data_IF_546121613996
#
_entry.id   IF_546121613996
#
_cell.length_a   1.000
_cell.length_b   1.000
_cell.length_c   1.000
_cell.angle_alpha   90.00
_cell.angle_beta   90.00
_cell.angle_gamma   90.00
#
_symmetry.space_group_name_H-M   'P 1'
#
loop_
_entity.id
_entity.type
_entity.pdbx_description
1 polymer ?
#
# COMPACT_ATOMS: atom_id res chain seq x y z
N UNK A 1 -2.75 -19.02 9.48
CA UNK A 1 -3.76 -17.31 9.55
C UNK A 1 -3.79 -16.90 10.84
N UNK A 2 -4.60 -15.44 11.15
CA UNK A 2 -4.64 -14.80 12.54
C UNK A 2 -5.83 -15.45 13.31
N UNK A 3 -6.62 -16.38 12.64
CA UNK A 3 -7.95 -16.91 13.07
C UNK A 3 -7.40 -18.37 13.58
N UNK A 4 -6.07 -18.73 13.22
CA UNK A 4 -5.39 -20.27 13.65
C UNK A 4 -5.61 -20.40 15.52
N UNK A 5 -5.67 -20.91 16.21
CA UNK A 5 -5.72 -21.62 17.94
C UNK A 5 -4.31 -21.04 18.07
N UNK A 6 -3.88 -20.50 19.17
CA UNK A 6 -2.59 -20.75 19.46
C UNK A 6 -1.95 -22.50 19.50
N UNK A 7 -2.83 -23.71 20.08
CA UNK A 7 -2.47 -24.77 20.29
C UNK A 7 -2.10 -25.13 18.49
N UNK A 8 -2.63 -24.90 17.52
CA UNK A 8 -2.18 -25.34 16.26
C UNK A 8 -0.66 -24.21 15.63
N UNK A 9 -0.39 -22.79 16.59
CA UNK A 9 0.82 -22.85 15.90
C UNK A 9 1.70 -23.14 16.51
N UNK A 10 1.30 -23.78 17.99
CA UNK A 10 2.56 -24.60 18.43
C UNK A 10 2.73 -26.04 17.68
N UNK A 11 1.43 -26.33 17.07
CA UNK A 11 2.11 -27.73 16.62
C UNK A 11 3.02 -27.48 15.34
N UNK A 12 2.58 -26.42 14.46
CA UNK A 12 3.47 -25.68 13.63
C UNK A 12 4.76 -25.67 13.89
N UNK A 13 5.11 -24.66 14.58
CA UNK A 13 6.20 -24.79 15.53
C UNK A 13 7.25 -25.86 15.39
N UNK A 14 6.96 -26.84 16.57
CA UNK A 14 7.10 -27.95 16.72
C UNK A 14 7.40 -28.97 16.02
N UNK A 15 6.28 -28.75 15.00
CA UNK A 15 6.52 -29.84 13.61
C UNK A 15 8.41 -29.29 12.67
N UNK A 16 7.64 -27.83 12.26
CA UNK A 16 8.91 -27.01 11.74
C UNK A 16 10.31 -27.47 12.19
N UNK A 17 10.52 -27.70 13.94
CA UNK A 17 11.77 -28.60 14.59
C UNK A 17 12.46 -29.24 14.36
N UNK A 18 11.11 -30.38 13.49
CA UNK A 18 11.92 -31.77 13.51
C UNK A 18 12.72 -31.92 12.10
N UNK A 19 13.12 -32.87 11.80
CA UNK A 19 13.66 -33.24 10.45
C UNK A 19 12.68 -33.62 9.49
N UNK A 20 11.38 -33.57 9.63
CA UNK A 20 9.98 -33.92 8.88
C UNK A 20 9.24 -32.29 9.05
N UNK A 21 9.94 -31.13 8.82
CA UNK A 21 9.49 -29.94 8.48
C UNK A 21 8.59 -29.99 7.21
N UNK A 22 7.83 -28.29 7.10
CA UNK A 22 7.22 -28.40 6.25
C UNK A 22 8.16 -27.89 4.82
N UNK A 23 7.68 -28.25 3.83
CA UNK A 23 8.30 -27.40 1.96
C UNK A 23 8.17 -26.44 1.90
N UNK A 24 6.60 -25.73 2.11
CA UNK A 24 6.20 -24.93 1.82
C UNK A 24 5.48 -24.20 3.09
N UNK A 25 5.55 -22.81 3.27
CA UNK A 25 4.75 -22.27 4.69
C UNK A 25 3.85 -21.21 3.75
N UNK A 26 2.72 -21.02 3.61
CA UNK A 26 2.16 -19.62 3.22
C UNK A 26 1.87 -19.26 4.73
N UNK A 27 2.33 -17.94 4.86
CA UNK A 27 1.90 -17.49 6.25
C UNK A 27 1.95 -15.67 6.35
N UNK A 28 1.38 -15.28 7.17
CA UNK A 28 1.38 -13.52 7.29
C UNK A 28 2.26 -13.24 8.15
N UNK A 29 2.49 -12.08 8.37
CA UNK A 29 3.99 -11.13 8.85
C UNK A 29 4.43 -11.56 9.54
N UNK A 30 3.91 -12.54 10.77
CA UNK A 30 4.49 -13.22 12.02
C UNK A 30 4.97 -14.56 11.64
N UNK A 31 4.75 -15.04 10.50
CA UNK A 31 5.48 -16.36 10.03
C UNK A 31 7.21 -16.38 9.92
N UNK A 32 7.63 -15.46 9.37
CA UNK A 32 9.24 -15.22 9.36
C UNK A 32 9.60 -14.94 10.29
N UNK A 33 9.32 -15.67 11.74
CA UNK A 33 9.48 -16.32 13.19
C UNK A 33 9.63 -17.50 12.89
N UNK A 34 8.90 -18.26 12.65
CA UNK A 34 9.19 -19.77 12.53
C UNK A 34 10.35 -20.36 11.86
N UNK A 35 11.23 -21.08 13.35
CA UNK A 35 12.22 -21.95 12.70
C UNK A 35 12.61 -22.58 11.80
N UNK A 36 13.30 -22.04 10.53
CA UNK A 36 13.68 -22.41 9.44
C UNK A 36 15.16 -23.32 9.58
N UNK A 37 14.83 -24.24 8.66
CA UNK A 37 16.26 -25.40 9.02
C UNK A 37 17.15 -25.39 7.29
N UNK A 38 16.29 -25.28 6.78
CA UNK A 38 16.13 -25.67 5.31
C UNK A 38 15.72 -24.23 4.35
N UNK A 39 15.46 -23.61 4.55
CA UNK A 39 14.92 -22.43 3.80
C UNK A 39 15.60 -22.27 2.43
N UNK A 40 15.33 -22.23 0.97
CA UNK A 40 15.69 -22.02 -0.30
C UNK A 40 14.88 -20.78 -0.73
N UNK A 41 13.82 -20.18 -0.20
CA UNK A 41 13.21 -19.11 -0.63
C UNK A 41 12.21 -18.14 0.32
N UNK A 42 12.02 -17.15 0.10
CA UNK A 42 10.99 -16.13 0.57
C UNK A 42 10.53 -15.52 -0.62
N UNK A 43 9.20 -15.63 -0.28
CA UNK A 43 8.33 -14.65 -1.58
C UNK A 43 7.27 -13.59 -0.62
N UNK A 44 7.41 -12.49 -0.69
CA UNK A 44 6.73 -11.39 -0.53
C UNK A 44 6.23 -10.95 -1.35
N UNK A 45 5.13 -10.71 -1.19
CA UNK A 45 3.74 -10.87 -1.89
C UNK A 45 3.28 -9.36 -1.77
N UNK A 46 3.06 -8.26 -2.69
CA UNK A 46 2.70 -7.12 -2.50
C UNK A 46 3.59 -6.67 -1.71
N UNK A 47 4.65 -6.25 -1.84
CA UNK A 47 5.95 -5.68 -0.45
C UNK A 47 5.29 -4.37 -0.02
N UNK A 48 4.85 -3.76 -1.27
CA UNK A 48 4.50 -1.92 -0.56
C UNK A 48 3.60 -2.41 0.34
N UNK A 49 2.67 -3.26 1.19
CA UNK A 49 1.35 -3.16 1.51
C UNK A 49 2.12 -2.75 3.06
N UNK A 50 1.54 -1.71 3.59
CA UNK A 50 1.68 -0.91 4.56
C UNK A 50 1.71 -1.96 6.22
N UNK A 51 0.21 -3.00 5.67
CA UNK A 51 -0.02 -3.62 6.70
C UNK A 51 1.66 -4.66 7.31
N UNK A 52 2.44 -4.45 6.49
CA UNK A 52 3.78 -5.19 7.01
C UNK A 52 4.85 -4.97 8.00
N UNK A 53 4.20 -3.20 8.05
CA UNK A 53 4.64 -2.99 9.67
C UNK A 53 4.03 -3.13 10.46
N UNK A 54 4.72 -3.74 11.24
CA UNK A 54 3.92 -3.96 12.95
C UNK A 54 3.75 -2.78 13.66
N UNK A 55 3.05 -2.29 13.70
CA UNK A 55 2.92 -0.78 14.64
C UNK A 55 2.82 -0.85 16.28
N UNK A 56 1.77 -1.76 16.94
CA UNK A 56 1.70 -1.96 17.88
C UNK A 56 0.71 -3.28 18.49
N UNK A 57 1.27 -4.13 19.51
CA UNK A 57 2.73 -4.17 20.30
C UNK A 57 3.58 -4.13 19.25
N UNK A 58 4.28 -3.78 20.87
CA UNK A 58 6.21 -4.15 20.28
C UNK A 58 6.06 -6.00 20.70
N UNK A 59 7.47 -6.09 19.71
CA UNK A 59 8.54 -5.42 18.69
C UNK A 59 7.76 -4.63 17.46
N UNK A 60 8.66 -3.60 17.33
CA UNK A 60 8.07 -2.61 15.85
C UNK A 60 9.05 -3.16 14.44
N UNK A 61 8.59 -4.00 14.09
CA UNK A 61 9.27 -4.70 12.54
C UNK A 61 8.73 -4.40 11.99
N UNK A 62 9.63 -4.39 10.40
CA UNK A 62 8.99 -4.44 8.49
C UNK A 62 9.38 -5.62 8.24
N UNK A 63 8.03 -6.34 8.33
CA UNK A 63 8.30 -7.97 7.78
C UNK A 63 9.09 -8.31 6.60
N UNK A 64 8.82 -7.20 5.60
CA UNK A 64 9.91 -7.26 4.54
C UNK A 64 10.97 -7.10 4.69
N UNK A 65 11.63 -6.38 5.60
CA UNK A 65 12.85 -6.32 6.02
C UNK A 65 13.36 -7.69 6.70
N UNK A 66 12.62 -8.21 7.97
CA UNK A 66 12.88 -9.27 8.52
C UNK A 66 12.91 -10.85 7.20
N UNK A 67 12.15 -10.97 6.06
CA UNK A 67 12.43 -11.47 5.48
C UNK A 67 13.62 -11.53 4.49
N UNK A 68 14.02 -10.22 4.37
CA UNK A 68 15.35 -10.06 3.51
C UNK A 68 16.38 -10.54 4.53
N UNK A 69 16.67 -10.54 5.71
CA UNK A 69 17.36 -10.69 6.63
C UNK A 69 17.56 -12.46 7.01
N UNK A 70 16.20 -12.46 7.39
CA UNK A 70 15.70 -13.97 7.48
C UNK A 70 16.68 -14.82 5.96
N UNK A 71 15.92 -14.39 5.13
CA UNK A 71 16.99 -15.10 3.88
C UNK A 71 18.21 -15.35 3.56
N UNK A 72 18.99 -13.79 4.43
CA UNK A 72 20.19 -14.29 4.19
C UNK A 72 21.00 -14.86 5.36
N UNK A 73 20.37 -14.98 6.36
CA UNK A 73 21.03 -15.78 7.51
C UNK A 73 20.75 -17.04 7.28
N UNK A 74 19.88 -17.61 6.09
CA UNK A 74 19.72 -18.90 6.08
C UNK A 74 20.27 -19.36 4.74
N UNK A 75 20.74 -18.22 3.87
CA UNK A 75 21.78 -18.48 2.91
C UNK A 75 20.50 -19.11 1.64
N UNK A 76 19.48 -18.46 1.60
CA UNK A 76 18.36 -18.17 1.05
C UNK A 76 18.56 -17.15 -0.37
N UNK A 77 17.62 -17.07 -0.52
CA UNK A 77 16.95 -15.59 -1.76
C UNK A 77 15.37 -15.35 -1.65
N UNK A 78 15.28 -13.87 -1.48
CA UNK A 78 14.09 -13.36 -1.07
C UNK A 78 13.82 -13.03 -2.69
N UNK A 79 12.43 -12.77 -2.80
CA UNK A 79 11.62 -12.78 -4.11
C UNK A 79 10.37 -11.63 -3.68
N UNK A 80 10.46 -10.47 -3.62
CA UNK A 80 10.09 -9.03 -3.54
C UNK A 80 8.91 -9.08 -5.12
N UNK A 81 7.41 -9.36 -4.77
CA UNK A 81 6.11 -9.16 -5.51
C UNK A 81 5.43 -8.32 -5.68
N UNK A 82 5.60 -7.33 -6.74
CA UNK A 82 4.36 -5.86 -6.35
C UNK A 82 4.19 -5.29 -8.14
N UNK A 83 3.16 -5.22 -8.03
CA UNK A 83 2.64 -3.81 -9.04
C UNK A 83 3.08 -2.25 -9.03
N UNK A 84 2.95 -1.75 -7.92
CA UNK A 84 3.45 -0.96 -7.46
C UNK A 84 4.70 -0.98 -6.35
N UNK A 85 5.42 -0.62 -6.20
CA UNK A 85 6.77 -0.55 -5.29
C UNK A 85 6.90 0.07 -4.47
N UNK A 86 7.21 0.16 -3.62
CA UNK A 86 7.66 1.15 -2.41
C UNK A 86 8.88 2.05 -3.26
N UNK A 87 8.93 2.95 -2.48
CA UNK A 87 10.03 3.87 -2.90
C UNK A 87 11.74 3.23 -2.86
N UNK A 88 11.92 2.32 -1.61
CA UNK A 88 12.61 2.15 -0.36
C UNK A 88 13.33 0.57 -1.62
N UNK A 89 12.49 0.35 -2.11
CA UNK A 89 12.27 -0.98 -2.78
C UNK A 89 12.54 -0.74 -4.53
N UNK A 90 12.24 -0.28 -5.02
CA UNK A 90 12.58 0.31 -5.81
C UNK A 90 13.49 0.77 -6.38
N UNK A 91 14.09 2.01 -5.21
CA UNK A 91 15.67 2.52 -5.32
C UNK A 91 16.47 1.65 -4.95
N UNK A 92 16.22 0.68 -4.51
CA UNK A 92 17.34 -0.88 -4.05
C UNK A 92 17.68 -1.40 -5.38
N UNK A 93 16.45 -1.35 -6.29
CA UNK A 93 16.61 -1.90 -7.25
C UNK A 93 17.11 -1.61 -8.62
N UNK A 94 16.77 -0.15 -8.74
CA UNK A 94 17.43 0.79 -9.88
C UNK A 94 18.86 0.78 -9.89
N UNK A 95 19.15 1.01 -8.62
CA UNK A 95 20.70 1.06 -7.91
C UNK A 95 21.06 -0.15 -8.15
N UNK A 96 20.86 -1.63 -8.39
CA UNK A 96 21.66 -2.58 -8.35
C UNK A 96 21.74 -3.65 -7.20
N UNK A 97 21.37 -2.93 -6.34
CA UNK A 97 21.17 -3.62 -4.58
C UNK A 97 20.72 -4.65 -4.55
N UNK A 98 19.68 -4.57 -5.55
CA UNK A 98 18.42 -6.01 -5.82
C UNK A 98 18.22 -6.03 -7.28
N UNK A 99 18.05 -7.27 -7.61
CA UNK A 99 17.35 -7.71 -9.16
C UNK A 99 16.59 -7.11 -8.98
N UNK A 100 16.12 -6.88 -10.50
CA UNK A 100 14.72 -6.36 -11.16
C UNK A 100 14.33 -6.55 -12.19
N UNK A 101 12.97 -7.65 -12.20
CA UNK A 101 12.46 -8.14 -13.05
C UNK A 101 11.30 -7.42 -13.25
N UNK A 102 10.93 -7.67 -15.02
CA UNK A 102 9.61 -6.58 -15.05
C UNK A 102 8.91 -7.79 -16.09
N UNK A 103 7.97 -7.51 -15.63
CA UNK A 103 6.69 -8.37 -16.48
C UNK A 103 5.64 -6.87 -17.38
N UNK A 104 6.05 -6.83 -18.05
CA UNK A 104 5.95 -5.75 -19.25
C UNK A 104 4.47 -6.26 -20.19
N UNK A 105 3.64 -7.53 -20.14
CA UNK A 105 2.91 -7.68 -20.61
C UNK A 105 2.00 -8.41 -19.47
N UNK A 106 0.60 -7.50 -19.81
CA UNK A 106 -0.20 -8.28 -19.50
C UNK A 106 -1.28 -10.08 -20.00
N UNK A 107 -1.85 -10.60 -18.73
CA UNK A 107 -2.02 -11.90 -19.03
C UNK A 107 -3.61 -11.26 -20.17
N UNK A 108 -3.71 -11.82 -21.05
CA UNK A 108 -4.94 -12.04 -21.61
C UNK A 108 -5.04 -10.69 -22.28
N UNK A 109 -4.18 -10.36 -22.71
CA UNK A 109 -3.89 -8.53 -23.30
C UNK A 109 -5.09 -7.24 -22.83
N UNK A 110 -5.44 -7.59 -21.56
CA UNK A 110 -6.49 -6.38 -20.95
C UNK A 110 -6.18 -5.19 -21.03
N UNK A 111 -6.75 -4.25 -22.06
CA UNK A 111 -6.50 -2.78 -22.42
C UNK A 111 -6.34 -2.08 -21.05
N UNK A 112 -5.89 -0.86 -20.84
CA UNK A 112 -5.76 -0.10 -20.00
C UNK A 112 -6.78 0.29 -20.13
N UNK A 113 -8.05 0.93 -18.03
CA UNK A 113 -9.32 1.63 -18.59
C UNK A 113 -8.72 3.14 -19.15
N UNK A 114 -9.61 3.63 -19.55
CA UNK A 114 -9.67 5.29 -20.14
C UNK A 114 -9.40 5.95 -18.92
N UNK A 115 -8.60 7.12 -19.06
CA UNK A 115 -8.46 8.04 -17.68
C UNK A 115 -8.87 9.06 -18.04
N UNK A 116 -9.87 9.93 -17.10
CA UNK A 116 -10.94 11.41 -17.74
C UNK A 116 -9.99 12.11 -16.79
N UNK A 117 -9.08 13.10 -16.94
CA UNK A 117 -8.96 14.45 -15.88
C UNK A 117 -9.86 15.19 -16.05
N UNK A 118 -10.77 15.89 -14.66
CA UNK A 118 -11.27 16.40 -14.60
C UNK A 118 -11.12 18.03 -13.90
N UNK A 119 -11.29 19.03 -14.52
CA UNK A 119 -10.97 20.44 -13.56
C UNK A 119 -12.41 20.68 -13.05
N UNK A 120 -11.95 20.31 -11.51
CA UNK A 120 -13.07 21.16 -10.93
C UNK A 120 -12.56 22.30 -10.18
N UNK A 121 -11.50 23.06 -10.56
CA UNK A 121 -11.46 24.19 -10.11
C UNK A 121 -12.28 25.43 -10.94
N UNK A 122 -12.06 24.90 -12.60
CA UNK A 122 -12.84 25.75 -13.40
C UNK A 122 -14.31 25.36 -13.66
N UNK A 123 -14.80 23.85 -12.90
CA UNK A 123 -16.16 23.73 -12.87
C UNK A 123 -16.55 24.93 -11.94
N UNK A 124 -16.10 24.85 -10.57
CA UNK A 124 -16.87 25.59 -9.51
C UNK A 124 -16.56 27.03 -10.05
N UNK A 125 -15.63 27.78 -10.89
CA UNK A 125 -15.91 29.03 -11.01
C UNK A 125 -16.95 29.50 -12.27
N UNK A 126 -17.58 28.46 -12.92
CA UNK A 126 -18.69 28.65 -13.77
C UNK A 126 -19.71 28.10 -13.17
N UNK A 127 -19.79 27.79 -11.55
CA UNK A 127 -21.17 27.22 -10.99
C UNK A 127 -21.89 26.43 -11.75
N UNK A 128 -21.05 25.38 -11.90
CA UNK A 128 -21.32 23.99 -13.57
C UNK A 128 -21.21 22.62 -11.63
N UNK A 129 -21.08 22.70 -10.46
CA UNK A 129 -20.29 22.05 -9.79
C UNK A 129 -21.51 21.40 -9.36
N UNK A 130 -22.13 20.21 -8.81
CA UNK A 130 -23.54 19.66 -8.23
C UNK A 130 -22.84 19.31 -6.59
N UNK A 131 -22.74 20.14 -5.88
CA UNK A 131 -22.23 20.06 -4.46
C UNK A 131 -20.32 19.39 -4.91
N UNK A 132 -19.98 18.38 -4.35
CA UNK A 132 -19.09 18.14 -4.05
C UNK A 132 -18.64 17.30 -5.52
N UNK A 133 -19.54 17.50 -6.65
CA UNK A 133 -19.41 16.12 -7.97
C UNK A 133 -19.35 16.88 -8.80
N UNK A 134 -18.73 16.71 -10.16
CA UNK A 134 -18.50 17.23 -11.44
C UNK A 134 -19.90 16.65 -12.06
N UNK A 135 -20.03 17.24 -13.00
CA UNK A 135 -21.07 16.84 -13.94
C UNK A 135 -21.24 15.50 -14.59
N UNK A 136 -19.33 15.60 -14.82
CA UNK A 136 -19.05 14.42 -15.71
C UNK A 136 -19.02 12.75 -14.83
N UNK A 137 -18.50 13.27 -13.86
CA UNK A 137 -19.03 11.76 -12.78
C UNK A 137 -20.58 11.43 -12.41
N UNK A 138 -21.15 12.51 -12.43
CA UNK A 138 -22.38 11.98 -11.63
C UNK A 138 -23.00 11.46 -12.82
N UNK A 139 -22.69 11.73 -14.73
CA UNK A 139 -23.21 11.30 -15.66
C UNK A 139 -22.84 9.54 -16.20
N UNK A 140 -21.49 9.28 -15.32
CA UNK A 140 -21.04 7.69 -15.33
C UNK A 140 -21.41 7.13 -14.67
N UNK A 141 -21.46 7.49 -13.10
CA UNK A 141 -22.27 7.03 -12.34
C UNK A 141 -23.64 6.48 -12.82
N UNK A 142 -24.11 7.35 -12.96
CA UNK A 142 -25.70 6.80 -13.42
C UNK A 142 -25.50 6.03 -14.87
N UNK A 143 -24.89 5.93 -15.46
CA UNK A 143 -24.71 4.96 -16.99
C UNK A 143 -24.50 3.76 -16.23
N UNK A 144 -23.24 3.41 -15.28
CA UNK A 144 -22.86 2.50 -14.36
C UNK A 144 -23.64 1.76 -13.80
N UNK A 145 -24.54 2.42 -13.06
CA UNK A 145 -25.29 2.00 -12.19
C UNK A 145 -27.20 2.03 -12.89
N UNK A 146 -27.58 1.90 -14.42
CA UNK A 146 -28.68 2.02 -15.67
C UNK A 146 -28.26 0.37 -15.89
N UNK A 147 -26.65 -0.19 -16.14
CA UNK A 147 -26.29 -0.93 -16.61
C UNK A 147 -25.92 -2.06 -15.68
N UNK A 148 -26.24 -1.77 -14.19
CA UNK A 148 -26.58 -2.82 -12.65
C UNK A 148 -25.48 -3.25 -12.58
N UNK A 149 -24.16 -1.68 -13.05
CA UNK A 149 -22.68 -2.23 -12.51
C UNK A 149 -22.54 -1.41 -11.04
N UNK A 150 -21.37 -1.92 -10.45
CA UNK A 150 -20.71 -1.20 -9.15
C UNK A 150 -19.97 -0.31 -9.19
N UNK A 151 -19.72 0.98 -8.75
CA UNK A 151 -19.12 2.30 -9.04
C UNK A 151 -18.11 2.25 -7.38
N UNK A 152 -16.61 2.37 -6.95
CA UNK A 152 -15.98 2.24 -6.12
C UNK A 152 -15.58 4.01 -6.24
N UNK A 153 -16.03 4.96 -4.66
CA UNK A 153 -15.56 6.19 -5.32
C UNK A 153 -14.66 6.12 -3.77
N UNK A 154 -13.17 6.68 -3.97
CA UNK A 154 -12.31 7.06 -3.39
C UNK A 154 -12.50 8.18 -2.38
N UNK A 155 -12.04 8.25 -1.27
CA UNK A 155 -12.43 9.45 -0.44
C UNK A 155 -11.11 9.50 0.22
N UNK A 156 -10.18 10.24 0.27
CA UNK A 156 -9.03 10.06 1.30
C UNK A 156 -9.28 10.35 2.80
N UNK A 157 -8.82 9.85 3.59
CA UNK A 157 -9.30 9.33 5.08
C UNK A 157 -9.47 10.65 5.72
N UNK A 158 -11.14 10.59 6.24
CA UNK A 158 -11.03 11.29 7.42
C UNK A 158 -10.11 11.93 8.47
N UNK A 159 -10.06 13.85 8.41
CA UNK A 159 -8.78 14.27 9.04
C UNK A 159 -7.66 14.14 8.15
N UNK A 160 -7.37 13.98 6.90
CA UNK A 160 -5.73 13.56 6.44
C UNK A 160 -5.64 15.03 5.98
N UNK A 161 -6.67 16.16 5.72
CA UNK A 161 -6.09 17.69 4.72
C UNK A 161 -6.41 18.42 6.12
N UNK A 162 -5.23 18.93 7.41
CA UNK A 162 -5.14 19.88 7.85
C UNK A 162 -4.47 20.46 7.16
N UNK A 163 -4.56 21.07 5.48
CA UNK A 163 -4.30 21.96 4.99
C UNK A 163 -5.17 23.15 4.84
N UNK A 164 -5.09 24.17 4.77
CA UNK A 164 -5.78 25.15 4.52
C UNK A 164 -5.20 25.15 2.89
N UNK A 165 -6.33 25.58 1.80
CA UNK A 165 -5.74 26.20 0.12
C UNK A 165 -6.97 27.15 0.43
N UNK A 166 -6.80 28.39 -0.40
CA UNK A 166 -7.54 29.25 -1.12
C UNK A 166 -8.31 28.40 -2.16
N UNK A 167 -9.78 28.91 -1.87
CA UNK A 167 -10.45 28.53 -2.72
C UNK A 167 -10.80 29.29 -4.39
N UNK A 168 -9.64 30.35 -4.54
CA UNK A 168 -10.10 31.02 -5.50
C UNK A 168 -8.69 30.78 -6.59
N UNK A 169 -7.82 31.00 -5.84
CA UNK A 169 -6.03 30.75 -6.84
C UNK A 169 -5.40 29.62 -5.84
N UNK A 170 -5.60 28.72 -5.45
CA UNK A 170 -5.22 27.50 -5.27
C UNK A 170 -3.94 27.49 -4.26
N UNK A 171 -3.50 28.86 -3.16
CA UNK A 171 -2.46 29.17 -2.95
C UNK A 171 -2.83 28.38 -1.52
N UNK A 172 -1.79 27.30 -0.96
CA UNK A 172 -1.47 27.28 0.46
C UNK A 172 -0.69 27.66 1.44
N UNK A 173 -0.95 27.61 2.47
CA UNK A 173 0.22 28.87 3.65
C UNK A 173 1.03 27.72 3.45
N UNK A 174 2.36 28.31 3.39
CA UNK A 174 4.25 27.88 3.76
C UNK A 174 4.51 28.18 4.88
N UNK A 175 5.63 27.44 5.65
CA UNK A 175 6.02 27.35 6.26
C UNK A 175 7.40 28.43 6.13
N UNK A 176 7.60 29.60 6.16
CA UNK A 176 8.64 30.46 6.50
C UNK A 176 10.33 29.97 6.50
N UNK A 177 10.79 28.82 6.84
CA UNK A 177 11.45 28.10 7.27
C UNK A 177 12.18 26.98 6.60
N UNK A 178 11.21 26.49 6.16
CA UNK A 178 11.35 25.52 5.81
C UNK A 178 10.31 24.79 4.50
N UNK A 179 9.69 25.95 3.25
CA UNK A 179 9.04 25.48 2.50
C UNK A 179 8.24 24.31 2.56
N UNK A 180 7.97 23.36 3.69
CA UNK A 180 6.45 22.75 3.86
C UNK A 180 5.07 23.50 4.15
N UNK A 181 3.91 22.96 3.55
CA UNK A 181 2.94 23.48 4.12
C UNK A 181 2.57 23.23 5.32
N UNK A 182 1.51 24.61 6.13
CA UNK A 182 1.23 24.69 7.66
C UNK A 182 -0.06 23.54 7.50
N UNK A 183 0.21 23.28 8.77
CA UNK A 183 -0.80 22.27 9.36
C UNK A 183 -2.46 23.44 10.45
N UNK A 184 -3.35 23.71 9.51
CA UNK A 184 -4.15 24.19 10.49
C UNK A 184 -4.85 23.70 11.32
N UNK A 185 -4.76 23.69 12.76
CA UNK A 185 -4.89 23.28 13.92
C UNK A 185 -6.06 23.93 14.44
N UNK A 186 -7.51 23.22 13.94
CA UNK A 186 -8.84 23.95 13.93
C UNK A 186 -9.16 24.01 15.33
N UNK A 187 -8.84 23.32 16.06
CA UNK A 187 -9.14 23.03 17.63
C UNK A 187 -8.88 24.74 18.32
N UNK A 188 -7.58 25.03 18.01
CA UNK A 188 -7.13 26.27 18.35
C UNK A 188 -6.60 27.59 17.62
N UNK A 189 -7.36 27.43 16.49
CA UNK A 189 -7.52 28.10 14.88
C UNK A 189 -6.29 28.93 14.41
N UNK A 190 -4.86 28.25 14.34
CA UNK A 190 -3.81 28.20 14.16
C UNK A 190 -3.19 27.70 12.75
N UNK A 191 -2.67 28.31 12.12
CA UNK A 191 -1.89 27.50 11.22
C UNK A 191 -0.22 27.04 11.80
#
# INVERSE_FOLDING_TARGET
HSKFPDAERVEIWQKQLTDNDYDIILGVRSSVFLPFKNLGLVIVDEEHETTYKQQDPAPRYHARNAAIVLASECGAKTLLGTATPSIETYHNATTGKYGLVELKERYKEIQMPEILPVDIKELARKKRMNGQFSPLLLEYIREALEKKEQIILFQNRRGFAPMIECKVCGWVPKCKNCDVSLTYHKGINQL
#
